data_IF_615642354840
#
_entry.id   IF_615642354840
#
_cell.length_a   1.000
_cell.length_b   1.000
_cell.length_c   1.000
_cell.angle_alpha   90.00
_cell.angle_beta   90.00
_cell.angle_gamma   90.00
#
_symmetry.space_group_name_H-M   'P 1'
#
loop_
_entity.id
_entity.type
_entity.pdbx_description
1 polymer ?
#
# COMPACT_ATOMS: atom_id res chain seq x y z
N UNK A 1 -13.43 6.19 5.90
CA UNK A 1 -13.63 4.62 5.65
C UNK A 1 -15.34 4.58 6.66
N UNK A 2 -15.45 4.41 7.77
CA UNK A 2 -16.17 4.42 8.42
C UNK A 2 -17.17 4.90 8.35
N UNK A 3 -16.97 6.62 8.15
CA UNK A 3 -18.03 7.80 8.20
C UNK A 3 -19.02 7.49 7.20
N UNK A 4 -18.27 7.23 5.68
CA UNK A 4 -18.81 6.57 4.78
C UNK A 4 -19.36 5.64 5.03
N UNK A 5 -19.43 4.76 5.43
CA UNK A 5 -19.73 3.23 5.19
C UNK A 5 -21.48 3.95 6.14
N UNK A 6 -21.27 4.86 7.26
CA UNK A 6 -22.73 5.07 7.98
C UNK A 6 -23.25 6.21 7.47
N UNK A 7 -22.63 6.97 6.41
CA UNK A 7 -23.69 7.97 5.74
C UNK A 7 -24.22 7.37 4.42
N UNK A 8 -23.46 6.18 4.08
CA UNK A 8 -24.17 5.46 2.47
C UNK A 8 -24.45 3.81 2.85
N UNK A 9 -25.61 3.61 3.33
CA UNK A 9 -25.73 2.12 3.30
C UNK A 9 -24.97 1.25 1.65
N UNK A 10 -25.35 2.19 0.28
CA UNK A 10 -25.10 1.44 -0.86
C UNK A 10 -23.55 1.33 -0.31
N UNK A 11 -22.63 1.90 -0.10
CA UNK A 11 -21.51 2.15 0.05
C UNK A 11 -20.92 1.04 0.89
N UNK A 12 -21.41 1.24 2.10
CA UNK A 12 -21.18 0.42 2.84
C UNK A 12 -21.48 -1.53 2.72
N UNK A 13 -22.29 -1.78 2.19
CA UNK A 13 -22.94 -3.28 1.26
C UNK A 13 -22.09 -3.05 -0.26
N UNK A 14 -21.38 -2.35 -0.89
CA UNK A 14 -20.47 -2.32 -2.05
C UNK A 14 -19.18 -3.08 -1.31
N UNK A 15 -18.74 -2.17 -0.36
CA UNK A 15 -17.63 -2.66 0.80
C UNK A 15 -17.88 -4.34 1.39
N UNK A 16 -18.68 -4.70 2.12
CA UNK A 16 -19.37 -6.13 2.54
C UNK A 16 -19.29 -6.70 1.56
N UNK A 17 -19.73 -6.63 0.60
CA UNK A 17 -19.96 -7.60 -0.20
C UNK A 17 -19.16 -7.82 -1.38
N UNK A 18 -18.28 -6.97 -1.59
CA UNK A 18 -17.00 -6.89 -2.75
C UNK A 18 -16.03 -8.40 -2.86
N UNK A 19 -16.19 -9.11 -3.52
CA UNK A 19 -14.79 -10.45 -4.00
C UNK A 19 -14.05 -9.96 -3.24
N UNK A 20 -13.20 -9.19 -4.16
CA UNK A 20 -11.82 -8.50 -3.85
C UNK A 20 -11.71 -7.27 -3.61
N UNK A 21 -10.46 -7.72 -2.26
CA UNK A 21 -9.52 -6.37 -1.80
C UNK A 21 -8.57 -6.31 -2.40
N UNK A 22 -8.26 -4.72 -2.64
CA UNK A 22 -6.97 -4.52 -3.13
C UNK A 22 -6.65 -3.54 -2.71
N UNK A 23 -5.45 -3.92 -1.83
CA UNK A 23 -4.73 -2.60 -0.55
C UNK A 23 -3.16 -2.34 -1.22
N UNK A 24 -3.33 -0.79 -1.18
CA UNK A 24 -1.67 -0.09 -1.14
C UNK A 24 -1.50 0.80 -0.17
N UNK A 25 -0.06 0.76 0.07
CA UNK A 25 0.60 1.17 1.24
C UNK A 25 -0.65 1.19 2.75
N UNK A 26 -1.12 2.26 3.26
CA UNK A 26 -1.90 2.25 4.52
C UNK A 26 -3.43 1.57 4.04
N UNK A 27 -3.58 1.48 2.75
CA UNK A 27 -4.94 0.60 2.29
C UNK A 27 -4.25 -0.68 2.24
N UNK A 28 -3.44 -1.30 2.34
CA UNK A 28 -3.44 -2.96 2.40
C UNK A 28 -3.78 -2.85 4.25
N UNK A 29 -3.32 -2.25 4.88
CA UNK A 29 -3.92 -1.98 6.56
C UNK A 29 -5.16 -2.46 6.73
N UNK A 30 -5.77 -1.64 5.76
CA UNK A 30 -7.29 -1.16 5.89
C UNK A 30 -8.36 -2.51 5.42
N UNK A 31 -7.74 -2.58 4.06
CA UNK A 31 -8.21 -3.66 3.61
C UNK A 31 -7.89 -5.10 4.26
N UNK A 32 -6.69 -5.38 5.05
CA UNK A 32 -6.56 -6.56 6.12
C UNK A 32 -7.62 -6.52 7.20
N UNK A 33 -7.90 -5.23 7.94
CA UNK A 33 -8.78 -4.81 9.00
C UNK A 33 -10.14 -5.16 8.18
N UNK A 34 -10.91 -4.60 7.45
CA UNK A 34 -11.64 -5.19 6.19
C UNK A 34 -12.35 -6.27 6.53
N UNK A 35 -11.37 -7.49 5.94
CA UNK A 35 -10.95 -8.99 5.80
C UNK A 35 -10.76 -9.72 7.04
N UNK A 36 -10.60 -9.05 8.28
CA UNK A 36 -10.31 -9.89 9.31
C UNK A 36 -11.77 -10.45 10.30
N UNK A 37 -12.66 -10.00 9.43
CA UNK A 37 -14.17 -10.53 10.29
C UNK A 37 -14.74 -9.78 11.29
N UNK A 38 -13.86 -9.26 11.42
CA UNK A 38 -14.37 -7.51 12.31
C UNK A 38 -15.67 -7.14 12.28
N UNK A 39 -16.40 -6.52 12.90
CA UNK A 39 -17.61 -5.59 12.58
C UNK A 39 -16.70 -4.14 12.06
N UNK A 40 -17.35 -3.38 11.79
CA UNK A 40 -16.71 -1.75 11.31
C UNK A 40 -16.70 -1.15 12.79
N UNK A 41 -17.80 -1.09 13.34
CA UNK A 41 -18.35 -0.83 15.16
C UNK A 41 -16.75 -1.30 15.17
N UNK A 42 -16.29 -2.45 15.71
CA UNK A 42 -15.39 -3.29 16.16
C UNK A 42 -13.98 -2.46 15.59
N UNK A 43 -13.69 -1.93 14.96
CA UNK A 43 -12.57 -1.76 13.55
C UNK A 43 -12.77 -0.17 13.98
N UNK A 44 -13.58 0.27 14.25
CA UNK A 44 -13.84 1.55 14.83
C UNK A 44 -13.22 1.92 15.81
N UNK A 45 -13.47 1.35 16.91
CA UNK A 45 -13.50 1.51 18.14
C UNK A 45 -12.33 1.07 18.53
N UNK A 46 -11.51 -0.24 18.14
CA UNK A 46 -9.61 -0.20 17.99
C UNK A 46 -9.31 0.66 17.74
N UNK A 47 -9.23 1.38 16.26
CA UNK A 47 -8.57 2.58 16.44
C UNK A 47 -9.12 4.41 16.66
N UNK A 48 -10.01 3.93 17.59
CA UNK A 48 -10.33 5.27 18.63
C UNK A 48 -9.62 5.02 19.82
N UNK A 49 -9.72 3.86 20.40
CA UNK A 49 -9.38 3.26 21.86
C UNK A 49 -7.93 3.30 21.81
N UNK A 50 -7.03 3.25 20.76
CA UNK A 50 -5.67 2.80 20.77
C UNK A 50 -5.23 3.98 20.34
N UNK A 51 -4.15 4.40 21.90
CA UNK A 51 -2.94 5.61 21.62
C UNK A 51 -2.48 4.92 20.40
N UNK A 52 -2.14 5.71 19.16
CA UNK A 52 -1.40 5.23 18.05
C UNK A 52 -0.33 4.74 18.46
N UNK A 53 -0.10 3.29 18.12
CA UNK A 53 0.73 2.47 18.20
C UNK A 53 2.33 2.68 16.57
N UNK A 54 1.73 3.93 16.47
CA UNK A 54 2.54 4.26 15.42
C UNK A 54 3.90 4.78 16.28
N UNK A 55 4.99 4.40 15.36
CA UNK A 55 6.18 5.27 15.72
C UNK A 55 6.72 6.27 14.57
N UNK A 56 7.31 7.38 14.97
CA UNK A 56 8.03 8.51 14.31
C UNK A 56 8.90 7.63 13.24
N UNK A 57 8.73 8.25 12.40
CA UNK A 57 10.18 7.66 11.36
C UNK A 57 11.13 8.51 11.41
N UNK A 58 10.94 9.88 12.08
CA UNK A 58 11.72 10.70 12.65
C UNK A 58 12.63 11.23 11.13
N UNK A 59 11.57 11.15 10.05
CA UNK A 59 11.81 12.06 8.38
C UNK A 59 10.94 12.47 8.21
N UNK A 60 10.55 14.23 8.17
CA UNK A 60 9.97 14.97 7.75
C UNK A 60 9.41 14.30 6.11
N UNK A 61 8.44 14.85 5.83
CA UNK A 61 7.57 14.55 4.15
C UNK A 61 8.79 15.73 3.44
N UNK A 62 9.01 16.32 3.73
CA UNK A 62 10.26 17.75 2.34
C UNK A 62 11.18 16.60 2.82
N UNK A 63 11.77 15.85 3.54
CA UNK A 63 13.32 14.79 3.19
C UNK A 63 12.82 13.93 2.10
N UNK A 64 11.60 13.14 2.62
CA UNK A 64 11.00 11.79 2.04
C UNK A 64 11.02 12.46 0.45
N UNK A 65 10.47 13.94 0.31
CA UNK A 65 10.50 14.19 -1.14
C UNK A 65 11.27 14.50 -2.02
N UNK A 66 12.34 15.23 -1.23
CA UNK A 66 13.46 15.52 -1.76
C UNK A 66 14.53 14.56 -2.39
N UNK A 67 14.08 13.36 -1.49
CA UNK A 67 14.73 11.36 -2.00
C UNK A 67 14.02 11.34 -2.95
N UNK A 68 13.02 11.49 -3.14
CA UNK A 68 11.90 11.17 -4.15
C UNK A 68 12.84 11.68 -5.55
N UNK A 69 12.39 13.27 -5.40
CA UNK A 69 13.11 13.78 -6.69
C UNK A 69 14.17 13.74 -7.03
N UNK A 70 15.02 13.49 -6.10
CA UNK A 70 16.74 12.84 -6.21
C UNK A 70 16.38 11.78 -6.98
N UNK A 71 16.05 10.37 -6.68
CA UNK A 71 15.88 9.43 -7.37
C UNK A 71 15.67 9.26 -8.64
N UNK A 72 14.56 9.91 -9.05
CA UNK A 72 13.80 10.00 -10.13
C UNK A 72 14.97 10.50 -11.61
N UNK A 73 15.37 11.94 -11.29
CA UNK A 73 16.13 12.54 -12.06
C UNK A 73 15.06 13.40 -13.19
N UNK A 74 15.50 13.36 -14.49
CA UNK A 74 14.91 14.01 -15.49
C UNK A 74 13.63 13.89 -16.03
N UNK A 75 12.48 14.38 -16.62
CA UNK A 75 11.61 14.47 -16.79
C UNK A 75 11.21 13.05 -17.55
N UNK A 76 9.96 12.28 -16.78
CA UNK A 76 9.29 11.57 -17.28
C UNK A 76 9.23 11.24 -18.78
N UNK A 77 9.63 9.95 -19.03
CA UNK A 77 9.06 9.77 -20.58
C UNK A 77 8.88 7.74 -19.89
N UNK A 78 7.47 7.55 -20.49
CA UNK A 78 6.57 6.73 -19.63
C UNK A 78 6.84 5.59 -20.82
N UNK A 79 7.85 4.86 -20.44
CA UNK A 79 8.46 3.64 -21.31
C UNK A 79 8.14 2.25 -20.22
N UNK A 80 7.97 1.29 -20.19
CA UNK A 80 8.19 0.62 -18.94
C UNK A 80 9.07 0.10 -18.84
N UNK A 81 10.24 -0.12 -19.14
CA UNK A 81 11.72 -0.33 -18.64
C UNK A 81 12.01 1.04 -17.98
N UNK A 82 11.64 2.25 -18.44
CA UNK A 82 12.19 3.26 -17.73
C UNK A 82 11.48 3.98 -16.72
N UNK A 83 10.32 3.24 -16.07
CA UNK A 83 9.52 3.07 -15.05
C UNK A 83 10.59 1.96 -13.87
N UNK A 84 10.64 1.07 -14.74
CA UNK A 84 11.37 0.03 -13.68
C UNK A 84 12.76 0.41 -13.16
N UNK A 85 13.59 0.96 -14.14
CA UNK A 85 14.63 1.91 -13.58
C UNK A 85 14.60 3.28 -12.63
N UNK A 86 13.15 3.93 -12.70
CA UNK A 86 13.34 4.80 -11.74
C UNK A 86 13.00 4.08 -10.81
N UNK A 87 12.00 2.77 -10.28
CA UNK A 87 11.64 2.14 -9.26
C UNK A 87 13.03 1.41 -8.70
N UNK A 88 14.11 1.07 -9.43
CA UNK A 88 15.27 0.66 -8.77
C UNK A 88 15.97 1.70 -8.62
N UNK A 89 15.79 2.74 -8.75
CA UNK A 89 16.64 4.31 -7.94
C UNK A 89 16.35 4.02 -6.99
N UNK A 90 14.94 4.01 -6.78
CA UNK A 90 13.89 4.66 -5.60
C UNK A 90 14.37 3.73 -4.92
N UNK A 91 14.28 2.34 -4.91
CA UNK A 91 14.86 1.02 -4.32
C UNK A 91 16.10 1.18 -3.85
N UNK A 92 17.40 1.55 -4.58
CA UNK A 92 18.29 1.41 -4.25
C UNK A 92 18.80 3.04 -2.54
N UNK A 93 18.18 3.94 -3.10
CA UNK A 93 17.80 5.05 -1.87
C UNK A 93 17.15 4.18 -1.00
N UNK A 94 16.06 4.00 -0.95
CA UNK A 94 15.33 2.79 0.43
C UNK A 94 16.40 2.09 0.93
N UNK A 95 17.40 1.05 0.17
CA UNK A 95 18.32 0.34 1.18
C UNK A 95 19.86 1.40 1.35
N UNK A 96 20.06 2.08 1.11
CA UNK A 96 20.63 3.43 1.89
C UNK A 96 20.35 4.33 2.92
N UNK A 97 18.97 4.30 2.95
CA UNK A 97 18.55 5.58 3.78
C UNK A 97 18.73 4.36 5.41
N UNK A 98 19.00 5.18 6.44
CA UNK A 98 19.01 4.84 7.71
C UNK A 98 17.47 4.72 8.53
N UNK A 99 16.97 3.71 8.50
CA UNK A 99 15.68 4.07 9.17
C UNK A 99 15.63 3.30 10.47
N UNK A 100 14.68 3.07 11.21
CA UNK A 100 13.83 2.24 12.09
C UNK A 100 14.49 0.59 11.55
N UNK A 101 14.76 -0.37 12.60
CA UNK A 101 15.00 -1.67 12.58
C UNK A 101 14.38 -2.40 11.65
N UNK A 102 13.97 -2.79 10.70
CA UNK A 102 12.72 -4.01 10.41
C UNK A 102 12.04 -4.63 11.43
N UNK A 103 12.32 -5.03 12.16
CA UNK A 103 11.58 -5.95 13.19
C UNK A 103 10.75 -4.90 13.95
N UNK A 104 11.20 -3.93 14.20
CA UNK A 104 10.83 -2.74 15.09
C UNK A 104 9.34 -2.36 14.35
N UNK A 105 9.67 -2.17 13.19
CA UNK A 105 8.38 -1.89 12.07
C UNK A 105 7.49 -3.03 11.76
N UNK A 106 7.91 -4.45 11.64
CA UNK A 106 6.97 -5.14 11.80
C UNK A 106 6.46 -5.58 12.65
N UNK A 107 6.62 -5.10 13.85
CA UNK A 107 5.67 -5.72 15.56
C UNK A 107 4.58 -4.26 15.38
N UNK A 108 5.21 -2.92 15.07
CA UNK A 108 4.12 -2.03 14.68
C UNK A 108 3.03 -2.29 13.63
N UNK A 109 3.31 -3.11 12.67
CA UNK A 109 2.18 -3.55 11.57
C UNK A 109 1.30 -4.78 12.27
N UNK A 110 2.20 -5.58 12.82
CA UNK A 110 1.51 -6.62 13.92
C UNK A 110 0.33 -6.39 14.43
N UNK A 111 1.00 -5.09 15.13
CA UNK A 111 -0.20 -4.56 16.25
C UNK A 111 -1.64 -3.66 15.82
N UNK A 112 -1.09 -3.56 14.60
CA UNK A 112 -2.63 -2.85 13.71
C UNK A 112 -3.70 -3.79 13.51
N UNK A 113 -2.93 -4.81 12.97
CA UNK A 113 -3.78 -6.18 12.43
C UNK A 113 -4.58 -7.02 13.10
N UNK A 114 -6.16 -6.68 13.52
CA UNK A 114 -6.63 -8.30 14.56
C UNK A 114 -6.69 -9.49 13.90
N UNK A 115 -5.95 -9.85 12.86
CA UNK A 115 -5.68 -11.04 13.10
C UNK A 115 -4.49 -11.17 11.63
N UNK A 116 -3.47 -12.05 11.96
CA UNK A 116 -2.15 -11.90 11.19
C UNK A 116 -2.08 -13.00 10.06
N UNK A 117 -3.70 -13.73 9.98
CA UNK A 117 -4.06 -15.05 8.68
C UNK A 117 -4.54 -14.65 7.46
N UNK A 118 -3.96 -14.70 6.36
CA UNK A 118 -4.57 -14.59 5.43
C UNK A 118 -6.66 -14.89 5.30
N UNK A 119 -7.59 -13.72 4.57
CA UNK A 119 -8.98 -14.36 5.09
C UNK A 119 -9.42 -14.92 4.10
N UNK A 120 -10.27 -15.71 4.47
CA UNK A 120 -10.75 -16.47 3.58
C UNK A 120 -10.97 -15.74 1.66
N UNK A 121 -11.72 -14.46 2.02
CA UNK A 121 -12.27 -13.04 1.21
C UNK A 121 -10.35 -13.07 0.32
N UNK A 122 -10.79 -12.76 -1.14
CA UNK A 122 -9.48 -12.50 -1.80
C UNK A 122 -8.58 -11.11 -1.61
N UNK A 123 -7.78 -11.38 -1.09
CA UNK A 123 -6.94 -9.92 -0.41
C UNK A 123 -5.57 -9.42 -1.53
N UNK A 124 -5.64 -8.89 -2.52
CA UNK A 124 -4.37 -8.34 -3.00
C UNK A 124 -3.62 -7.49 -2.32
N UNK A 125 -2.33 -7.27 -1.53
CA UNK A 125 -1.57 -6.74 -1.32
C UNK A 125 -0.13 -6.06 -2.26
N UNK A 126 -0.31 -4.43 -2.75
CA UNK A 126 0.62 -4.69 -3.67
C UNK A 126 2.25 -3.95 -3.02
N UNK A 127 3.31 -4.27 -3.60
CA UNK A 127 4.76 -3.48 -3.12
C UNK A 127 5.42 -3.79 -4.38
N UNK A 128 6.41 -3.15 -4.47
CA UNK A 128 7.45 -2.55 -5.64
C UNK A 128 8.73 -3.96 -5.49
N UNK A 129 9.14 -4.57 -6.07
CA UNK A 129 10.34 -5.13 -5.69
C UNK A 129 11.02 -3.94 -6.27
N UNK A 130 12.26 -4.16 -5.00
CA UNK A 130 13.41 -3.22 -5.28
C UNK A 130 14.57 -3.76 -6.49
N UNK A 131 14.79 -5.15 -6.38
CA UNK A 131 15.61 -5.26 -7.33
C UNK A 131 15.44 -5.34 -8.78
N UNK A 132 14.36 -5.26 -8.99
CA UNK A 132 13.47 -5.41 -10.22
C UNK A 132 13.25 -4.02 -11.10
N UNK A 133 12.31 -3.22 -9.88
CA UNK A 133 11.55 -2.48 -9.93
C UNK A 133 10.06 -2.60 -10.51
N UNK A 134 9.96 -3.80 -10.61
CA UNK A 134 8.13 -3.76 -10.55
C UNK A 134 7.16 -4.26 -9.31
N UNK A 135 6.36 -4.06 -9.99
CA UNK A 135 5.25 -4.52 -9.10
C UNK A 135 4.49 -6.14 -9.05
N UNK A 136 4.22 -6.18 -7.41
CA UNK A 136 4.72 -7.70 -7.33
C UNK A 136 3.38 -7.00 -6.37
N UNK A 137 2.42 -8.60 -6.13
CA UNK A 137 1.10 -8.59 -5.62
C UNK A 137 1.27 -9.54 -4.63
N UNK A 138 1.05 -9.35 -3.42
CA UNK A 138 1.03 -10.55 -2.26
C UNK A 138 -0.44 -11.23 -2.09
N UNK A 139 -0.52 -11.79 -1.88
CA UNK A 139 -2.33 -12.64 -1.90
C UNK A 139 -1.70 -14.41 -0.70
N UNK A 140 -3.18 -14.53 -0.74
CA UNK A 140 -2.60 -16.16 0.43
C UNK A 140 -1.89 -16.90 -0.23
N UNK A 141 -1.80 -16.71 -1.81
CA UNK A 141 -1.07 -18.30 -2.24
C UNK A 141 0.27 -17.98 -2.71
N UNK A 142 0.55 -16.47 -2.75
CA UNK A 142 2.40 -16.40 -2.52
C UNK A 142 3.26 -16.55 -1.35
N UNK A 143 2.49 -17.64 -0.44
CA UNK A 143 3.12 -17.75 0.66
C UNK A 143 3.99 -16.97 1.50
N UNK A 144 3.78 -16.16 1.66
CA UNK A 144 3.91 -14.66 2.35
C UNK A 144 2.85 -14.74 3.85
N UNK A 145 3.71 -14.27 4.65
CA UNK A 145 2.64 -13.91 5.77
C UNK A 145 1.97 -13.00 6.17
N UNK A 146 0.52 -12.46 5.86
CA UNK A 146 0.31 -11.64 6.00
C UNK A 146 0.67 -10.26 6.37
N UNK A 147 1.41 -10.20 7.74
CA UNK A 147 1.92 -9.19 8.52
C UNK A 147 3.63 -8.27 7.74
N UNK A 148 3.99 -9.62 6.60
CA UNK A 148 4.84 -8.95 6.07
C UNK A 148 4.78 -8.64 4.93
N UNK A 149 3.48 -8.95 4.12
CA UNK A 149 2.73 -8.23 2.71
C UNK A 149 2.60 -7.17 2.96
N UNK A 150 2.05 -6.77 4.44
CA UNK A 150 1.08 -5.74 4.64
C UNK A 150 2.35 -4.13 4.91
N UNK A 151 3.49 -4.87 5.82
CA UNK A 151 4.84 -4.47 6.08
C UNK A 151 5.47 -3.61 4.71
N UNK A 152 5.76 -4.68 3.52
CA UNK A 152 6.41 -4.73 2.70
C UNK A 152 5.30 -3.46 1.50
N UNK A 153 3.87 -3.41 1.83
CA UNK A 153 2.94 -2.84 1.03
C UNK A 153 3.47 -1.01 1.84
N UNK A 154 3.89 -1.22 2.85
CA UNK A 154 3.64 0.13 3.75
C UNK A 154 5.29 0.66 4.06
N UNK A 155 6.08 0.04 3.76
CA UNK A 155 7.74 0.24 3.47
C UNK A 155 7.73 1.70 2.75
N UNK A 156 7.29 2.66 3.34
CA UNK A 156 7.62 4.25 2.39
C UNK A 156 9.10 4.35 1.89
N UNK A 157 9.85 4.28 0.71
CA UNK A 157 11.09 4.86 0.98
C UNK A 157 11.59 5.83 1.90
N UNK A 158 13.40 5.42 2.34
CA UNK A 158 13.60 7.30 2.98
C UNK A 158 12.73 7.15 4.47
N UNK A 159 11.04 6.63 5.23
CA UNK A 159 10.80 6.73 6.01
C UNK A 159 10.59 5.15 6.81
N UNK A 160 10.94 4.14 6.20
CA UNK A 160 10.30 2.70 6.41
C UNK A 160 11.55 1.88 5.93
N UNK A 161 11.87 0.68 6.80
CA UNK A 161 13.20 -0.54 6.21
C UNK A 161 12.06 -1.12 4.90
N UNK A 162 12.87 -1.22 3.45
CA UNK A 162 12.42 -2.23 2.70
C UNK A 162 12.37 -3.85 3.80
N UNK A 163 11.21 -3.97 3.39
CA UNK A 163 11.04 -5.34 3.70
C UNK A 163 11.86 -6.65 3.12
N UNK A 164 12.31 -7.73 3.76
CA UNK A 164 13.42 -8.96 3.30
C UNK A 164 11.87 -9.81 2.88
N UNK A 165 11.69 -10.44 2.50
CA UNK A 165 10.91 -11.33 1.92
C UNK A 165 11.49 -12.20 0.57
N UNK A 166 11.89 -13.57 1.30
CA UNK A 166 12.36 -15.01 0.85
C UNK A 166 13.92 -14.55 -0.35
N UNK A 167 14.56 -13.64 0.60
CA UNK A 167 16.14 -13.15 0.14
C UNK A 167 15.61 -11.80 -0.92
N UNK A 168 14.61 -10.92 -1.32
CA UNK A 168 14.41 -10.30 -2.13
C UNK A 168 13.63 -8.82 -1.01
N UNK A 169 14.44 -8.26 -1.35
CA UNK A 169 13.55 -6.72 -0.65
C UNK A 169 12.29 -5.65 -1.81
N UNK A 170 11.12 -5.45 -0.59
CA UNK A 170 10.19 -4.71 -1.28
C UNK A 170 9.81 -3.87 -0.62
N UNK A 171 9.63 -2.30 -1.27
CA UNK A 171 9.08 -1.48 -0.33
C UNK A 171 7.76 -1.00 -1.38
N UNK A 172 6.97 0.21 -0.41
CA UNK A 172 5.91 0.31 -0.59
C UNK A 172 5.33 0.71 -2.35
N UNK A 173 4.16 0.18 -2.35
CA UNK A 173 3.12 -0.25 -4.09
C UNK A 173 3.20 1.03 -4.33
N UNK A 174 2.45 1.90 -3.15
CA UNK A 174 2.28 3.51 -3.87
C UNK A 174 3.46 4.01 -4.40
N UNK A 175 4.50 3.59 -4.39
CA UNK A 175 5.71 4.27 -5.07
C UNK A 175 5.40 4.54 -6.88
N UNK A 176 5.09 3.32 -6.97
CA UNK A 176 4.48 3.24 -8.48
C UNK A 176 3.02 3.84 -8.87
N UNK A 177 2.17 3.64 -8.19
CA UNK A 177 0.63 3.74 -8.20
C UNK A 177 0.12 4.45 -6.81
N UNK A 178 -0.42 5.26 -6.25
CA UNK A 178 -1.03 5.28 -5.27
C UNK A 178 -2.38 4.31 -5.16
N UNK A 179 -2.56 3.80 -6.57
CA UNK A 179 -4.27 2.85 -6.86
C UNK A 179 -3.90 1.59 -6.69
N UNK A 180 -3.03 1.27 -7.65
CA UNK A 180 -2.88 0.40 -8.26
C UNK A 180 -3.73 -0.85 -8.72
N UNK A 181 -4.93 0.05 -9.58
CA UNK A 181 -6.35 -0.38 -10.49
C UNK A 181 -5.84 -1.45 -11.41
N UNK A 182 -4.86 -1.70 -12.09
CA UNK A 182 -4.92 -2.77 -12.77
C UNK A 182 -4.44 -4.12 -12.23
N UNK A 183 -4.55 -4.05 -10.56
CA UNK A 183 -4.56 -5.26 -10.31
C UNK A 183 -5.84 -6.00 -10.36
N UNK A 184 -6.78 -5.10 -10.13
CA UNK A 184 -8.44 -5.53 -9.57
C UNK A 184 -9.13 -5.68 -11.66
N UNK A 185 -8.16 -5.37 -13.04
CA UNK A 185 -8.67 -5.41 -14.15
C UNK A 185 -9.41 -7.03 -14.38
N UNK A 186 -9.70 -8.02 -13.77
CA UNK A 186 -10.13 -8.93 -13.74
C UNK A 186 -11.32 -8.95 -13.22
N UNK A 187 -12.34 -7.68 -12.47
CA UNK A 187 -12.93 -7.50 -12.18
C UNK A 187 -14.30 -6.80 -13.29
N UNK A 188 -15.32 -7.13 -12.65
CA UNK A 188 -15.83 -6.41 -13.74
C UNK A 188 -16.66 -4.80 -13.02
N UNK A 189 -16.87 -4.94 -11.65
CA UNK A 189 -16.33 -3.07 -11.28
C UNK A 189 -15.79 -2.98 -10.50
N UNK A 190 -15.27 -1.69 -10.08
CA UNK A 190 -14.06 -1.39 -9.16
C UNK A 190 -15.19 -0.41 -8.33
N UNK A 191 -14.56 -0.02 -6.95
CA UNK A 191 -14.94 0.74 -5.94
C UNK A 191 -13.71 1.19 -5.48
N UNK A 192 -13.40 2.73 -6.15
CA UNK A 192 -11.77 3.02 -5.55
C UNK A 192 -11.90 4.13 -4.63
N UNK A 193 -11.14 3.97 -3.12
CA UNK A 193 -11.17 4.89 -2.01
C UNK A 193 -9.81 5.69 -2.46
N UNK A 194 -9.75 6.74 -2.78
CA UNK A 194 -8.73 7.55 -2.59
C UNK A 194 -8.93 9.11 -1.51
N UNK A 195 -7.94 8.69 -0.40
CA UNK A 195 -8.10 9.34 0.67
C UNK A 195 -7.45 11.11 0.03
N UNK A 196 -6.47 10.86 -0.87
CA UNK A 196 -5.94 12.38 -0.74
C UNK A 196 -6.82 13.19 -2.51
N UNK A 197 -7.97 12.40 -2.74
CA UNK A 197 -9.05 12.69 -3.82
C UNK A 197 -8.17 12.32 -5.53
N UNK A 198 -9.06 12.04 -6.36
CA UNK A 198 -8.58 11.85 -7.57
C UNK A 198 -8.06 12.82 -8.61
N UNK A 199 -7.49 13.82 -7.89
CA UNK A 199 -6.86 14.92 -8.30
C UNK A 199 -5.18 14.87 -7.92
N UNK A 200 -5.12 13.97 -7.02
CA UNK A 200 -3.88 14.19 -6.52
C UNK A 200 -3.03 13.80 -7.02
N UNK A 201 -1.70 14.42 -7.40
CA UNK A 201 -0.49 14.13 -8.00
C UNK A 201 -0.11 12.82 -7.80
N UNK A 202 0.67 12.82 -8.83
CA UNK A 202 1.36 11.55 -8.38
C UNK A 202 2.27 11.40 -9.59
N UNK A 203 4.00 10.93 -8.30
CA UNK A 203 5.36 11.90 -9.01
C UNK A 203 5.65 10.80 -10.13
N UNK A 204 4.78 9.33 -9.98
CA UNK A 204 5.65 8.55 -10.90
C UNK A 204 4.91 7.49 -11.84
N UNK A 205 3.42 7.89 -12.04
CA UNK A 205 2.60 7.47 -12.49
C UNK A 205 1.66 8.15 -13.41
N UNK A 206 0.53 7.35 -13.81
CA UNK A 206 -0.94 8.71 -13.95
C UNK A 206 -1.72 8.21 -12.80
N UNK A 207 -1.96 9.41 -12.76
CA UNK A 207 -2.71 10.09 -11.31
C UNK A 207 -4.16 9.38 -11.15
N UNK A 208 -4.74 8.66 -9.72
CA UNK A 208 -5.68 8.27 -9.69
C UNK A 208 -6.90 8.28 -11.08
N UNK A 209 -7.63 9.70 -11.09
CA UNK A 209 -8.33 10.00 -12.43
C UNK A 209 -7.74 9.09 -13.53
N UNK A 210 -6.46 9.23 -14.14
CA UNK A 210 -6.24 8.21 -15.45
C UNK A 210 -6.17 6.84 -15.00
N UNK A 211 -6.19 6.33 -13.98
CA UNK A 211 -6.19 4.48 -13.44
C UNK A 211 -7.87 4.57 -13.78
N UNK A 212 -8.36 5.68 -12.88
CA UNK A 212 -10.02 4.78 -12.84
C UNK A 212 -10.66 5.33 -14.48
N UNK A 213 -10.15 6.15 -15.38
CA UNK A 213 -10.71 6.34 -16.68
C UNK A 213 -10.11 4.79 -17.50
N UNK A 214 -8.79 4.46 -17.41
CA UNK A 214 -8.36 3.28 -17.96
C UNK A 214 -8.85 1.69 -17.41
N UNK A 215 -9.93 1.90 -16.48
CA UNK A 215 -10.42 0.32 -15.89
C UNK A 215 -11.14 -0.02 -17.22
N UNK A 216 -11.15 -1.23 -17.39
CA UNK A 216 -11.74 -1.96 -18.38
C UNK A 216 -13.42 -1.84 -18.24
#
# INVERSE_FOLDING_TARGET
YFRIADESPVVARLLAESDVLVGTSAGSAVAAQLSSGHTLDELFDRQVAESSAEIDSGVDVETITELFLTALGEPYETTLDKTRQQMQRVGAVALATKTVPAPVRRDVIARRLPSHHWPDRELRLTAIDVETGELTVFDRDSGVDLVDAVAASCAVPGAWPPVTIAGRHYMDGGVASSVNLAVAADCATAVVLVPAGTDAPSPFGAGPAAEVSAFP
#
